data_IF_461783789107
#
_entry.id   IF_461783789107
#
_cell.length_a   1.000
_cell.length_b   1.000
_cell.length_c   1.000
_cell.angle_alpha   90.00
_cell.angle_beta   90.00
_cell.angle_gamma   90.00
#
_symmetry.space_group_name_H-M   'P 1'
#
loop_
_entity.id
_entity.type
_entity.pdbx_description
1 polymer ?
#
# COMPACT_ATOMS: atom_id res chain seq x y z
N UNK A 1 85.75 -43.78 52.08
CA UNK A 1 85.19 -42.68 51.20
C UNK A 1 83.79 -42.38 51.01
N UNK A 2 83.11 -41.34 51.57
CA UNK A 2 81.65 -41.18 51.85
C UNK A 2 81.58 -39.87 50.91
N UNK A 3 80.87 -40.43 49.98
CA UNK A 3 80.25 -38.70 49.52
C UNK A 3 79.07 -38.27 49.96
N UNK A 4 79.16 -37.10 50.40
CA UNK A 4 77.79 -36.25 51.15
C UNK A 4 76.95 -35.44 49.35
N UNK A 5 76.01 -35.83 49.07
CA UNK A 5 74.78 -35.54 48.34
C UNK A 5 74.24 -34.47 49.07
N UNK A 6 74.52 -33.08 48.45
CA UNK A 6 74.26 -32.34 49.17
C UNK A 6 72.18 -31.89 49.08
N UNK A 7 71.46 -32.44 49.86
CA UNK A 7 69.97 -31.88 49.39
C UNK A 7 69.56 -30.24 49.23
N UNK A 8 69.46 -30.61 48.20
CA UNK A 8 68.95 -28.72 47.32
C UNK A 8 67.41 -28.72 47.96
N UNK A 9 67.63 -27.50 48.80
CA UNK A 9 66.62 -26.93 49.46
C UNK A 9 65.58 -26.45 48.31
N UNK A 10 64.46 -27.58 47.95
CA UNK A 10 63.44 -27.01 46.94
C UNK A 10 62.07 -26.42 47.73
N UNK A 11 62.29 -25.82 49.10
CA UNK A 11 61.31 -25.04 49.89
C UNK A 11 60.61 -23.91 49.42
N UNK A 12 61.65 -23.01 48.99
CA UNK A 12 61.53 -21.81 48.83
C UNK A 12 61.06 -21.17 47.58
N UNK A 13 60.86 -21.79 46.52
CA UNK A 13 60.24 -21.90 45.01
C UNK A 13 58.74 -21.50 45.52
N UNK A 14 57.78 -22.55 46.36
CA UNK A 14 56.14 -22.70 46.10
C UNK A 14 55.71 -21.81 46.60
N UNK A 15 56.57 -20.89 47.56
CA UNK A 15 54.99 -19.62 47.89
C UNK A 15 55.50 -18.44 46.63
N UNK A 16 56.76 -18.28 46.00
CA UNK A 16 56.19 -17.53 44.75
C UNK A 16 56.11 -17.67 43.45
N UNK A 17 55.50 -19.05 43.44
CA UNK A 17 55.23 -19.79 42.39
C UNK A 17 53.36 -19.45 42.61
N UNK A 18 52.98 -20.08 43.55
CA UNK A 18 51.57 -19.42 43.82
C UNK A 18 51.19 -17.65 43.55
N UNK A 19 51.92 -17.25 44.21
CA UNK A 19 51.74 -15.80 44.34
C UNK A 19 51.65 -14.99 42.59
N UNK A 20 52.78 -15.46 42.10
CA UNK A 20 52.50 -15.26 39.80
C UNK A 20 51.54 -15.88 39.78
N UNK A 21 50.78 -17.23 40.08
CA UNK A 21 49.69 -16.92 39.82
C UNK A 21 48.45 -16.42 40.31
N UNK A 22 48.54 -16.20 41.12
CA UNK A 22 47.99 -15.38 41.48
C UNK A 22 47.31 -13.67 41.23
N UNK A 23 48.96 -13.43 41.19
CA UNK A 23 49.00 -12.44 40.27
C UNK A 23 48.10 -12.39 38.49
N UNK A 24 48.75 -13.88 37.79
CA UNK A 24 47.95 -13.67 36.49
C UNK A 24 46.40 -14.02 36.55
N UNK A 25 45.91 -14.51 37.79
CA UNK A 25 44.36 -15.09 37.75
C UNK A 25 44.06 -13.39 37.74
N UNK A 26 44.39 -12.61 38.64
CA UNK A 26 44.15 -11.19 39.27
C UNK A 26 43.95 -10.38 37.79
N UNK A 27 44.86 -10.39 37.13
CA UNK A 27 45.33 -9.51 35.76
C UNK A 27 44.35 -9.89 34.93
N UNK A 28 43.88 -11.31 34.35
CA UNK A 28 42.82 -11.58 34.13
C UNK A 28 41.52 -11.84 34.01
N UNK A 29 41.17 -11.68 35.36
CA UNK A 29 39.94 -11.29 35.99
C UNK A 29 39.53 -9.53 35.65
N UNK A 30 40.70 -8.53 35.75
CA UNK A 30 40.65 -7.71 35.74
C UNK A 30 40.12 -7.16 34.00
N UNK A 31 41.26 -7.68 33.36
CA UNK A 31 41.15 -7.86 31.58
C UNK A 31 39.33 -8.03 31.57
N UNK A 32 38.87 -9.30 31.97
CA UNK A 32 37.52 -9.22 31.64
C UNK A 32 36.57 -8.37 32.31
N UNK A 33 36.73 -7.51 33.18
CA UNK A 33 35.62 -7.14 33.58
C UNK A 33 35.83 -6.00 32.63
N UNK A 34 36.37 -5.34 32.32
CA UNK A 34 37.29 -4.30 31.44
C UNK A 34 36.41 -4.05 29.73
N UNK A 35 36.72 -5.83 30.19
CA UNK A 35 35.48 -6.34 27.95
C UNK A 35 34.48 -6.42 28.49
N UNK A 36 33.90 -6.95 29.38
CA UNK A 36 32.24 -7.06 30.01
C UNK A 36 31.48 -5.61 29.92
N UNK A 37 32.33 -4.63 30.51
CA UNK A 37 31.86 -3.20 30.37
C UNK A 37 31.92 -2.48 28.91
N UNK A 38 32.45 -2.70 27.90
CA UNK A 38 32.33 -2.42 26.68
C UNK A 38 31.29 -2.88 25.91
N UNK A 39 31.20 -4.28 26.34
CA UNK A 39 30.22 -4.92 25.98
C UNK A 39 28.86 -4.61 25.98
N UNK A 40 28.68 -4.63 27.16
CA UNK A 40 27.21 -4.02 27.70
C UNK A 40 27.04 -2.32 27.31
N UNK A 41 27.75 -1.46 27.09
CA UNK A 41 28.04 -0.47 26.58
C UNK A 41 27.69 -0.32 24.85
N UNK A 42 27.83 -1.52 24.17
CA UNK A 42 27.59 -2.04 22.38
C UNK A 42 26.11 -1.87 22.52
N UNK A 43 25.88 -2.97 23.65
CA UNK A 43 24.50 -3.81 23.38
C UNK A 43 23.51 -2.60 23.65
N UNK A 44 23.86 -1.55 24.77
CA UNK A 44 22.69 -0.73 25.23
C UNK A 44 22.80 0.21 24.21
N UNK A 45 23.91 0.60 23.66
CA UNK A 45 23.80 1.78 21.93
C UNK A 45 22.89 0.36 21.07
N UNK A 46 23.06 -0.39 20.62
CA UNK A 46 22.25 -1.17 19.47
C UNK A 46 20.86 -1.28 20.21
N UNK A 47 20.71 -1.99 21.10
CA UNK A 47 19.14 -1.57 22.16
C UNK A 47 18.46 -0.80 21.95
N UNK A 48 18.96 0.71 22.19
CA UNK A 48 18.41 2.56 22.33
C UNK A 48 18.30 2.42 20.71
N UNK A 49 18.68 2.32 19.88
CA UNK A 49 19.04 2.37 18.20
C UNK A 49 17.42 1.63 17.57
N UNK A 50 17.67 0.36 18.26
CA UNK A 50 16.27 -0.56 18.15
C UNK A 50 15.04 -0.07 18.40
N UNK A 51 15.10 0.27 19.85
CA UNK A 51 14.00 0.88 20.65
C UNK A 51 13.11 2.33 19.59
N UNK A 52 14.03 3.06 19.48
CA UNK A 52 13.82 4.50 18.43
C UNK A 52 13.40 4.03 17.42
N UNK A 53 14.10 2.85 16.56
CA UNK A 53 13.53 2.44 15.45
C UNK A 53 12.27 2.14 15.42
N UNK A 54 12.04 0.71 16.44
CA UNK A 54 10.21 0.22 17.07
C UNK A 54 9.74 1.15 17.15
N UNK A 55 9.80 2.38 18.16
CA UNK A 55 8.70 3.48 18.23
C UNK A 55 8.88 4.01 17.17
N UNK A 56 9.63 4.77 15.95
CA UNK A 56 9.32 5.46 15.00
C UNK A 56 8.51 4.64 13.69
N UNK A 57 8.75 3.41 13.88
CA UNK A 57 7.73 2.38 12.91
C UNK A 57 6.53 2.30 13.36
N UNK A 58 5.86 2.00 14.79
CA UNK A 58 5.34 2.10 15.09
C UNK A 58 4.10 3.14 15.12
N UNK A 59 4.95 4.60 15.20
CA UNK A 59 4.16 6.03 14.99
C UNK A 59 4.21 5.90 13.81
N UNK A 60 4.76 5.41 12.50
CA UNK A 60 4.21 5.83 11.54
C UNK A 60 3.06 4.52 11.04
N UNK A 61 3.24 3.06 11.09
CA UNK A 61 2.27 2.52 11.45
C UNK A 61 0.80 3.32 11.77
N UNK A 62 0.61 3.84 12.77
CA UNK A 62 -0.87 4.56 13.22
C UNK A 62 -0.89 5.58 12.66
N UNK A 63 -0.35 6.33 11.80
CA UNK A 63 -0.18 7.51 11.27
C UNK A 63 -0.91 6.87 9.98
N UNK A 64 -0.18 5.91 9.47
CA UNK A 64 -0.58 5.49 8.22
C UNK A 64 -2.54 5.06 8.20
N UNK A 65 -2.29 4.18 9.29
CA UNK A 65 -3.47 3.79 9.76
C UNK A 65 -4.57 4.93 9.68
N UNK A 66 -4.54 5.99 10.52
CA UNK A 66 -5.37 6.69 10.72
C UNK A 66 -5.51 8.06 9.62
N UNK A 67 -4.76 8.02 8.78
CA UNK A 67 -5.01 9.03 7.55
C UNK A 67 -4.62 8.32 6.38
N UNK A 68 -4.78 7.32 6.47
CA UNK A 68 -4.62 6.39 5.36
C UNK A 68 -5.27 6.84 3.89
N UNK A 69 -6.43 7.25 4.37
CA UNK A 69 -7.77 8.47 3.32
C UNK A 69 -7.24 9.57 2.57
N UNK A 70 -6.47 10.55 3.77
CA UNK A 70 -6.45 11.82 3.93
C UNK A 70 -4.68 12.20 3.14
N UNK A 71 -4.00 11.46 3.70
CA UNK A 71 -2.50 11.73 2.87
C UNK A 71 -2.02 11.62 1.70
N UNK A 72 -2.91 11.10 0.57
CA UNK A 72 -3.27 10.96 -1.05
C UNK A 72 -4.15 11.86 -1.91
N UNK A 73 -5.13 12.09 -0.85
CA UNK A 73 -6.13 12.92 -1.53
C UNK A 73 -6.00 14.20 -2.04
N UNK A 74 -4.71 14.86 -1.52
CA UNK A 74 -4.11 16.40 -2.17
C UNK A 74 -3.78 15.78 -3.42
N UNK A 75 -3.18 14.64 -4.23
CA UNK A 75 -2.86 14.30 -5.25
C UNK A 75 -3.91 14.46 -6.22
N UNK A 76 -3.54 15.63 -7.57
CA UNK A 76 -4.48 15.45 -8.77
C UNK A 76 -4.38 14.11 -9.28
N UNK A 77 -5.69 14.07 -9.99
CA UNK A 77 -5.84 12.81 -10.83
C UNK A 77 -5.77 13.00 -12.23
N UNK A 78 -5.22 14.05 -12.36
CA UNK A 78 -5.13 14.70 -13.94
C UNK A 78 -3.92 13.76 -14.74
N UNK A 79 -2.56 13.12 -13.74
CA UNK A 79 -1.91 12.31 -14.31
C UNK A 79 -1.89 11.16 -14.75
N UNK A 80 -1.40 10.31 -15.93
CA UNK A 80 -1.74 8.86 -15.86
C UNK A 80 -1.05 8.86 -15.26
N UNK A 81 -0.27 8.54 -13.72
CA UNK A 81 1.08 8.26 -13.22
C UNK A 81 0.07 6.75 -12.12
N UNK A 82 0.43 5.86 -12.01
CA UNK A 82 -0.46 4.76 -10.98
C UNK A 82 0.42 4.70 -10.21
N UNK A 83 1.44 5.35 -9.17
CA UNK A 83 2.31 5.52 -8.00
C UNK A 83 2.96 6.96 -7.87
N UNK A 84 2.82 7.93 -6.94
CA UNK A 84 3.27 9.01 -6.45
C UNK A 84 3.72 8.97 -5.21
N UNK A 85 5.15 9.69 -5.13
CA UNK A 85 5.61 9.85 -4.06
C UNK A 85 5.30 11.10 -3.14
N UNK A 86 4.69 10.78 -1.69
CA UNK A 86 4.67 11.81 -1.08
C UNK A 86 5.64 12.40 0.18
N UNK A 87 5.94 12.91 0.54
CA UNK A 87 7.06 13.60 1.49
C UNK A 87 5.78 13.53 2.42
N UNK A 88 6.37 13.38 3.84
CA UNK A 88 5.63 13.12 4.98
C UNK A 88 6.91 14.01 6.44
N UNK A 89 6.51 14.94 6.98
CA UNK A 89 7.42 15.60 7.70
C UNK A 89 6.47 15.65 9.03
N UNK A 90 8.06 15.19 10.04
CA UNK A 90 7.46 14.90 11.10
C UNK A 90 8.53 15.67 11.89
N UNK A 91 7.78 16.07 13.35
CA UNK A 91 9.22 16.57 14.42
C UNK A 91 8.71 17.77 14.41
N UNK A 92 9.43 18.58 15.44
CA UNK A 92 9.53 19.93 15.88
C UNK A 92 10.55 20.40 14.48
N UNK A 93 10.86 21.84 14.64
CA UNK A 93 11.34 22.75 13.89
C UNK A 93 13.05 22.43 14.33
N UNK A 94 13.44 21.66 15.25
CA UNK A 94 14.44 21.75 15.50
C UNK A 94 15.10 19.95 14.96
N UNK A 95 14.06 18.75 15.15
CA UNK A 95 14.45 17.50 14.74
C UNK A 95 13.24 17.25 13.40
N UNK A 96 13.42 17.70 12.36
CA UNK A 96 12.38 17.33 11.33
C UNK A 96 13.20 16.35 10.68
N UNK A 97 12.03 15.09 10.73
CA UNK A 97 12.22 14.10 9.91
C UNK A 97 11.59 13.62 8.66
N UNK A 98 12.04 13.90 7.63
CA UNK A 98 11.39 14.05 6.40
C UNK A 98 11.26 12.11 6.05
N UNK A 99 9.79 11.80 6.00
CA UNK A 99 9.94 10.54 5.61
C UNK A 99 9.01 10.34 4.10
N UNK A 100 9.22 8.94 3.51
CA UNK A 100 8.75 8.91 1.76
C UNK A 100 7.94 7.86 2.27
N UNK A 101 6.65 8.45 1.46
CA UNK A 101 5.98 7.27 1.06
C UNK A 101 5.21 7.58 0.00
N UNK A 102 4.47 6.19 -0.81
CA UNK A 102 4.00 5.85 -1.77
C UNK A 102 2.61 6.00 -1.85
N UNK A 103 1.84 6.73 -2.64
CA UNK A 103 0.59 6.67 -2.78
C UNK A 103 -0.13 5.83 -4.51
N UNK A 104 -0.73 4.93 -4.10
CA UNK A 104 -0.95 3.97 -5.21
C UNK A 104 -2.51 4.84 -5.60
N UNK A 105 -2.56 4.90 -6.96
CA UNK A 105 -3.39 4.89 -7.73
C UNK A 105 -4.70 4.14 -8.10
N UNK A 106 -5.75 3.58 -6.82
CA UNK A 106 -7.00 2.43 -7.49
C UNK A 106 -7.95 3.21 -8.33
N UNK A 107 -8.51 2.42 -9.57
CA UNK A 107 -8.76 2.99 -10.66
C UNK A 107 -9.87 1.69 -10.81
N UNK A 108 -10.88 1.72 -11.34
CA UNK A 108 -11.58 0.24 -11.98
C UNK A 108 -12.12 0.39 -12.93
N UNK A 109 -11.28 1.59 -13.50
CA UNK A 109 -10.91 1.25 -15.28
C UNK A 109 -9.60 1.02 -15.65
N UNK A 110 -9.21 0.08 -16.24
CA UNK A 110 -7.83 -0.23 -16.28
C UNK A 110 -7.74 0.87 -17.37
N UNK A 111 -7.99 0.88 -18.67
CA UNK A 111 -8.23 2.02 -19.61
C UNK A 111 -9.90 2.60 -19.93
N UNK A 112 -9.96 4.07 -20.02
CA UNK A 112 -11.12 4.20 -20.68
C UNK A 112 -11.52 3.89 -22.01
N UNK A 113 -12.97 3.36 -22.07
CA UNK A 113 -13.83 2.58 -23.16
C UNK A 113 -13.35 4.11 -24.05
N UNK A 114 -12.93 3.46 -25.78
CA UNK A 114 -13.17 4.36 -26.93
C UNK A 114 -14.33 4.34 -27.85
N UNK A 115 -15.24 3.98 -27.52
CA UNK A 115 -16.37 3.05 -28.52
C UNK A 115 -17.40 3.38 -27.31
N UNK A 116 -18.68 3.37 -27.91
CA UNK A 116 -19.68 3.47 -27.92
C UNK A 116 -20.01 1.99 -27.16
N UNK A 117 -20.04 0.57 -27.52
CA UNK A 117 -20.26 -0.37 -27.18
C UNK A 117 -18.77 -1.32 -26.71
N UNK A 118 -18.44 -2.20 -26.13
CA UNK A 118 -17.54 -2.56 -25.79
C UNK A 118 -18.12 -3.97 -25.10
N UNK A 119 -18.88 -5.11 -26.12
CA UNK A 119 -19.16 -6.52 -26.01
C UNK A 119 -18.00 -7.50 -25.62
N UNK A 120 -18.03 -7.82 -24.52
CA UNK A 120 -16.84 -9.09 -24.22
C UNK A 120 -15.60 -8.49 -23.98
N UNK A 121 -15.43 -6.90 -23.77
CA UNK A 121 -14.34 -6.37 -23.23
C UNK A 121 -14.33 -5.98 -21.35
N UNK A 122 -15.31 -6.67 -20.82
CA UNK A 122 -15.00 -6.48 -19.37
C UNK A 122 -13.73 -6.65 -18.46
N UNK A 123 -12.94 -7.50 -18.94
CA UNK A 123 -11.78 -7.89 -18.28
C UNK A 123 -10.91 -6.88 -18.63
N UNK A 124 -10.77 -6.95 -20.10
CA UNK A 124 -9.97 -5.84 -20.39
C UNK A 124 -9.78 -4.19 -20.09
N UNK A 125 -10.95 -3.78 -19.93
CA UNK A 125 -11.38 -2.45 -19.26
C UNK A 125 -11.73 -2.20 -17.62
N UNK A 126 -11.94 -2.84 -17.03
CA UNK A 126 -12.52 -2.94 -15.70
C UNK A 126 -11.25 -3.73 -14.62
N UNK A 127 -11.02 -3.25 -13.78
CA UNK A 127 -9.99 -3.46 -12.49
C UNK A 127 -10.99 -4.48 -11.22
N UNK A 128 -11.11 -5.89 -11.48
CA UNK A 128 -12.59 -6.28 -10.20
C UNK A 128 -11.52 -6.13 -8.95
N UNK A 129 -10.30 -5.84 -8.76
CA UNK A 129 -9.24 -6.02 -7.53
C UNK A 129 -10.21 -5.03 -6.76
N UNK A 130 -10.40 -3.47 -7.52
CA UNK A 130 -10.75 -2.44 -6.87
C UNK A 130 -12.69 -2.48 -6.92
N UNK A 131 -12.97 -2.70 -7.44
CA UNK A 131 -14.00 -2.94 -7.53
C UNK A 131 -14.80 -2.88 -6.17
N UNK A 132 -14.51 -4.07 -5.08
CA UNK A 132 -15.01 -3.21 -3.52
C UNK A 132 -14.83 -2.11 -2.75
N UNK A 133 -14.04 -1.41 -3.45
CA UNK A 133 -12.95 -0.22 -2.51
C UNK A 133 -14.71 1.46 -3.41
N UNK A 134 -15.07 1.26 -4.61
CA UNK A 134 -16.29 1.55 -4.84
C UNK A 134 -17.74 1.15 -5.46
N UNK A 135 -17.74 -0.02 -4.33
CA UNK A 135 -19.07 -0.07 -4.18
C UNK A 135 -20.34 0.68 -4.15
N UNK A 136 -19.84 1.22 -2.85
CA UNK A 136 -21.16 2.39 -2.69
C UNK A 136 -21.21 3.56 -3.37
N UNK A 137 -20.24 3.52 -4.42
CA UNK A 137 -20.71 4.68 -5.43
C UNK A 137 -21.29 3.97 -6.82
N UNK A 138 -21.51 2.90 -6.98
CA UNK A 138 -22.01 2.27 -8.18
C UNK A 138 -23.71 2.12 -7.67
N UNK A 139 -23.98 2.74 -8.93
CA UNK A 139 -25.56 3.00 -9.28
C UNK A 139 -26.33 1.70 -9.62
N UNK A 140 -26.98 0.77 -8.74
CA UNK A 140 -28.02 -0.41 -9.66
C UNK A 140 -28.63 0.30 -10.49
N UNK A 141 -29.11 -0.14 -11.79
CA UNK A 141 -30.06 0.31 -12.87
C UNK A 141 -31.33 0.09 -12.22
N UNK A 142 -31.78 1.92 -12.04
CA UNK A 142 -32.97 2.26 -11.93
C UNK A 142 -34.21 1.39 -12.37
N UNK A 143 -35.15 1.36 -11.70
CA UNK A 143 -36.52 0.70 -12.55
C UNK A 143 -37.05 2.25 -13.48
N UNK A 144 -37.20 3.08 -12.52
CA UNK A 144 -37.40 4.09 -13.16
C UNK A 144 -36.52 5.65 -13.65
N UNK A 145 -36.10 5.85 -14.37
CA UNK A 145 -35.10 6.42 -14.89
C UNK A 145 -35.50 8.42 -14.43
N UNK A 146 -34.35 8.54 -13.56
CA UNK A 146 -34.20 9.79 -12.67
C UNK A 146 -34.69 10.89 -14.04
N UNK A 147 -35.26 11.81 -14.05
CA UNK A 147 -35.51 13.14 -14.75
C UNK A 147 -34.77 14.02 -14.76
N UNK A 148 -33.61 14.28 -14.31
CA UNK A 148 -32.13 14.83 -14.56
C UNK A 148 -31.14 14.19 -15.28
N UNK A 149 -30.32 14.12 -16.31
CA UNK A 149 -29.78 13.16 -16.92
C UNK A 149 -28.01 13.76 -16.38
N UNK A 150 -27.75 13.26 -15.19
CA UNK A 150 -26.51 12.69 -14.62
C UNK A 150 -25.42 11.92 -14.91
N UNK A 151 -24.11 12.33 -15.08
CA UNK A 151 -23.11 11.62 -15.33
C UNK A 151 -23.03 10.22 -14.50
N UNK A 152 -23.47 9.24 -14.67
CA UNK A 152 -24.16 7.94 -13.64
C UNK A 152 -23.25 6.49 -14.13
N UNK A 153 -22.39 6.05 -13.32
CA UNK A 153 -22.10 4.51 -13.23
C UNK A 153 -23.44 3.55 -12.99
N UNK A 154 -23.65 2.88 -14.19
CA UNK A 154 -25.01 1.47 -14.18
C UNK A 154 -24.24 0.95 -13.86
N UNK A 155 -23.96 -0.36 -12.74
CA UNK A 155 -23.67 -1.88 -12.83
C UNK A 155 -24.72 -2.49 -12.66
N UNK A 156 -23.88 -3.54 -13.48
CA UNK A 156 -25.18 -5.24 -13.43
C UNK A 156 -24.33 -6.27 -13.01
N UNK A 157 -24.55 -6.48 -12.38
CA UNK A 157 -23.99 -7.50 -11.70
C UNK A 157 -23.98 -8.98 -12.71
N UNK A 158 -23.11 -10.35 -12.02
CA UNK A 158 -23.66 -11.14 -13.86
C UNK A 158 -25.28 -12.14 -13.20
N UNK A 159 -26.11 -11.50 -12.40
CA UNK A 159 -27.08 -11.78 -11.89
C UNK A 159 -28.37 -11.38 -12.91
N UNK A 160 -28.17 -10.05 -13.17
CA UNK A 160 -28.73 -9.02 -13.81
C UNK A 160 -28.49 -8.94 -14.76
N UNK A 161 -29.03 -9.67 -16.16
CA UNK A 161 -29.09 -9.93 -17.47
C UNK A 161 -29.99 -9.21 -18.27
N UNK A 162 -31.24 -8.60 -17.82
CA UNK A 162 -31.95 -7.61 -18.24
C UNK A 162 -32.25 -6.24 -17.78
N UNK A 163 -32.52 -5.06 -18.52
CA UNK A 163 -32.47 -4.09 -18.25
C UNK A 163 -33.81 -3.43 -19.54
N UNK A 164 -34.67 -2.96 -18.98
CA UNK A 164 -36.05 -2.20 -19.58
C UNK A 164 -35.66 -0.59 -19.69
N UNK A 165 -35.13 -0.28 -20.73
CA UNK A 165 -34.83 1.36 -20.95
C UNK A 165 -35.80 2.14 -21.29
N UNK A 166 -36.53 2.73 -20.07
CA UNK A 166 -37.28 3.69 -19.92
C UNK A 166 -37.06 5.11 -20.76
N UNK A 167 -36.42 5.96 -21.69
CA UNK A 167 -35.76 7.48 -21.86
C UNK A 167 -34.19 7.35 -22.20
N UNK A 168 -33.46 8.83 -21.39
CA UNK A 168 -32.30 8.36 -21.91
C UNK A 168 -31.81 8.82 -20.80
N UNK A 169 -30.43 7.88 -20.72
CA UNK A 169 -29.91 7.72 -19.43
C UNK A 169 -27.89 8.34 -20.45
N UNK A 170 -27.18 8.93 -19.33
CA UNK A 170 -25.69 9.65 -19.46
C UNK A 170 -25.11 9.01 -18.61
N UNK A 171 -23.81 8.09 -19.18
CA UNK A 171 -23.30 7.31 -18.44
C UNK A 171 -22.25 6.63 -19.17
N UNK A 172 -22.07 5.58 -17.92
CA UNK A 172 -21.32 4.52 -18.59
C UNK A 172 -22.08 3.17 -17.66
N UNK A 173 -22.60 2.44 -18.66
CA UNK A 173 -23.20 1.11 -18.25
C UNK A 173 -22.16 0.09 -18.33
N UNK A 174 -22.43 -0.96 -17.19
CA UNK A 174 -21.14 -2.05 -16.82
C UNK A 174 -22.12 -3.12 -16.45
N UNK A 175 -21.80 -4.36 -17.58
CA UNK A 175 -22.13 -6.04 -17.06
C UNK A 175 -21.25 -6.58 -16.94
N UNK A 176 -21.52 -7.44 -15.73
CA UNK A 176 -20.17 -8.50 -15.48
C UNK A 176 -20.43 -9.62 -16.61
N UNK A 177 -21.33 -10.04 -17.02
CA UNK A 177 -22.18 -10.93 -17.56
C UNK A 177 -22.81 -10.25 -19.06
N UNK A 178 -23.36 -11.38 -19.78
CA UNK A 178 -24.82 -10.44 -20.99
C UNK A 178 -25.40 -10.28 -20.29
N UNK A 179 -26.12 -9.15 -20.97
CA UNK A 179 -26.75 -7.92 -21.22
C UNK A 179 -27.84 -7.59 -22.00
N UNK A 180 -29.00 -7.87 -21.85
CA UNK A 180 -30.11 -7.37 -22.80
C UNK A 180 -31.19 -6.16 -22.41
N UNK A 181 -30.65 -5.28 -23.28
CA UNK A 181 -31.67 -4.36 -23.20
C UNK A 181 -32.97 -3.64 -24.32
N UNK A 182 -34.03 -3.44 -23.46
CA UNK A 182 -35.32 -3.59 -24.30
C UNK A 182 -35.74 -2.57 -23.77
N UNK A 183 -37.39 -1.52 -24.82
CA UNK A 183 -37.52 -0.44 -24.09
C UNK A 183 -37.19 0.64 -24.90
N UNK A 184 -37.35 1.97 -25.03
CA UNK A 184 -36.66 2.86 -26.12
C UNK A 184 -36.50 4.01 -25.37
N UNK A 185 -34.97 3.93 -26.16
CA UNK A 185 -34.09 5.14 -25.27
C UNK A 185 -32.88 5.42 -25.75
N UNK A 186 -31.96 6.25 -25.46
CA UNK A 186 -30.31 6.37 -25.65
C UNK A 186 -29.33 6.98 -24.57
N UNK A 187 -28.76 5.73 -24.47
CA UNK A 187 -27.34 5.51 -23.85
C UNK A 187 -26.58 6.49 -24.38
N UNK A 188 -26.17 7.50 -23.87
CA UNK A 188 -25.07 8.83 -23.65
C UNK A 188 -24.15 8.87 -22.91
N UNK A 189 -22.82 7.74 -23.50
CA UNK A 189 -21.68 7.54 -22.88
C UNK A 189 -20.69 6.42 -24.11
N UNK A 190 -21.02 4.77 -22.67
CA UNK A 190 -20.53 3.86 -23.10
C UNK A 190 -21.03 2.67 -22.29
N UNK A 191 -21.06 1.60 -22.68
CA UNK A 191 -21.58 0.66 -22.57
C UNK A 191 -20.40 -0.43 -22.79
N UNK A 192 -20.56 -1.66 -21.65
CA UNK A 192 -19.39 -2.59 -21.28
C UNK A 192 -19.77 -3.84 -21.20
N UNK A 193 -19.95 -5.08 -21.66
CA UNK A 193 -20.59 -6.27 -20.86
C UNK A 193 -19.37 -7.07 -20.90
N UNK A 194 -19.32 -7.82 -20.02
CA UNK A 194 -18.39 -8.99 -19.70
C UNK A 194 -18.73 -10.62 -21.12
N UNK A 195 -20.17 -10.41 -21.33
CA UNK A 195 -20.50 -11.34 -22.11
C UNK A 195 -21.14 -11.04 -23.53
N UNK A 196 -22.24 -11.87 -23.90
CA UNK A 196 -23.27 -10.90 -25.05
C UNK A 196 -23.73 -10.08 -24.62
N UNK A 197 -23.93 -9.65 -25.94
CA UNK A 197 -24.86 -7.83 -25.49
C UNK A 197 -26.16 -7.79 -26.83
N UNK A 198 -27.24 -7.57 -26.13
CA UNK A 198 -28.40 -7.94 -27.42
C UNK A 198 -29.35 -6.30 -27.11
N UNK A 199 -29.51 -5.77 -28.32
CA UNK A 199 -29.93 -4.28 -28.11
C UNK A 199 -31.53 -4.36 -28.68
N UNK A 200 -32.44 -4.04 -28.62
CA UNK A 200 -34.00 -3.65 -29.80
C UNK A 200 -33.45 -2.40 -30.03
N UNK A 201 -33.91 -2.82 -31.55
CA UNK A 201 -34.10 -1.47 -32.31
C UNK A 201 -34.29 -0.09 -31.86
N UNK A 202 -35.66 0.03 -31.01
CA UNK A 202 -35.55 1.24 -30.67
C UNK A 202 -34.19 1.93 -29.56
N UNK A 203 -33.30 1.16 -29.02
CA UNK A 203 -32.35 1.47 -28.31
C UNK A 203 -31.02 1.57 -28.60
N UNK A 204 -30.46 3.02 -28.59
CA UNK A 204 -29.23 3.59 -29.32
C UNK A 204 -28.48 3.80 -28.26
N UNK A 205 -27.05 3.24 -28.68
CA UNK A 205 -25.86 3.70 -27.95
C UNK A 205 -25.16 5.02 -28.73
N UNK A 206 -24.75 5.88 -27.99
CA UNK A 206 -23.84 7.12 -28.68
C UNK A 206 -22.37 7.47 -27.50
N UNK A 207 -21.34 6.86 -28.09
CA UNK A 207 -20.01 7.14 -27.45
C UNK A 207 -20.17 9.07 -27.63
N UNK A 208 -20.02 8.75 -26.08
CA UNK A 208 -19.93 10.49 -25.74
C UNK A 208 -18.28 10.44 -24.52
N UNK A 209 -16.99 11.04 -25.39
CA UNK A 209 -16.11 11.39 -24.83
C UNK A 209 -15.87 11.92 -23.02
N UNK A 210 -16.67 12.94 -23.57
CA UNK A 210 -16.62 13.65 -22.04
C UNK A 210 -17.18 13.21 -20.79
N UNK A 211 -18.36 12.54 -21.07
CA UNK A 211 -19.07 12.04 -19.71
C UNK A 211 -18.15 10.57 -19.42
N UNK A 212 -17.50 9.87 -20.38
CA UNK A 212 -16.88 8.44 -20.32
C UNK A 212 -15.24 9.00 -19.80
N UNK A 213 -14.78 10.38 -19.85
CA UNK A 213 -13.30 10.76 -18.99
C UNK A 213 -14.16 11.26 -17.71
N UNK A 214 -14.53 12.10 -17.57
CA UNK A 214 -15.31 12.52 -16.16
C UNK A 214 -15.91 11.37 -14.68
N UNK A 215 -16.39 9.84 -15.75
CA UNK A 215 -16.96 8.98 -15.14
C UNK A 215 -15.60 7.85 -14.31
N UNK A 216 -14.49 7.64 -16.02
CA UNK A 216 -13.39 7.20 -15.24
C UNK A 216 -12.75 8.03 -14.28
N UNK A 217 -12.51 8.91 -14.90
CA UNK A 217 -11.79 9.96 -13.32
C UNK A 217 -12.63 9.89 -12.19
N UNK A 218 -13.95 10.00 -12.01
CA UNK A 218 -14.55 10.06 -10.72
C UNK A 218 -14.61 8.62 -10.25
N UNK A 219 -14.19 7.56 -10.70
CA UNK A 219 -14.11 6.09 -9.99
C UNK A 219 -12.47 5.90 -10.17
N UNK A 220 -11.55 6.51 -9.60
CA UNK A 220 -10.09 6.25 -9.04
C UNK A 220 -10.18 7.64 -8.41
N UNK A 221 -9.30 6.92 -7.34
CA UNK A 221 -8.47 7.98 -5.68
C UNK A 221 -6.97 7.52 -6.02
N UNK A 222 -6.94 8.22 -5.11
CA UNK A 222 -4.78 7.77 -4.60
C UNK A 222 -5.42 7.55 -3.16
N UNK A 223 -4.66 6.41 -2.90
CA UNK A 223 -4.79 5.94 -1.41
C UNK A 223 -3.26 5.51 -1.41
N UNK A 224 -2.88 5.72 0.58
CA UNK A 224 -1.38 5.04 0.55
C UNK A 224 -1.08 3.80 0.56
N UNK A 225 -0.35 3.57 0.06
CA UNK A 225 0.26 1.74 0.16
C UNK A 225 0.71 1.36 1.18
N UNK A 226 0.30 0.50 1.97
CA UNK A 226 0.70 -0.51 3.17
C UNK A 226 1.92 -0.23 2.71
N UNK A 227 2.83 -0.21 3.78
CA UNK A 227 4.37 -0.68 4.12
C UNK A 227 5.25 0.26 3.36
N UNK A 228 5.09 1.37 2.08
CA UNK A 228 5.69 1.75 1.48
C UNK A 228 6.17 3.24 1.96
N UNK A 229 6.76 3.17 3.20
CA UNK A 229 7.44 4.28 3.56
C UNK A 229 8.92 3.91 3.84
N UNK A 230 9.66 5.11 3.32
CA UNK A 230 11.26 5.06 3.37
C UNK A 230 12.23 6.50 4.08
N UNK A 231 12.88 5.66 5.14
CA UNK A 231 13.64 6.86 5.89
C UNK A 231 15.20 7.68 5.43
N UNK A 232 14.80 7.38 3.66
CA UNK A 232 15.73 8.04 3.08
C UNK A 232 14.88 8.35 1.70
N UNK A 233 15.61 9.46 0.98
CA UNK A 233 14.73 9.84 -0.45
C UNK A 233 15.36 8.53 -1.41
N UNK A 234 14.10 8.11 -1.67
CA UNK A 234 15.10 7.22 -3.01
C UNK A 234 15.26 7.82 -4.22
N UNK A 235 16.37 7.20 -4.52
CA UNK A 235 17.43 7.51 -6.08
C UNK A 235 15.98 8.04 -6.87
#
# INVERSE_FOLDING_TARGET
MQARIGELSCGRYKGVMTLTLLLLFSAVLVLLMLFDDEQLRLYQGINAQRQLFVQQSLALQNISQQQKESLCTQLHLDNDLNTQQIVFERGTQADRLSQYMWCERQKLFKQAPKKGISAGEYAQLIQPKFLPHFKHMLTLPPVVLPKNLSNTLYWFDATQTEWELNGNVQGIVVAEGDLHISGKGKISGALITGGKLTLVESVSVSYRKATVTELVRRYSRWRLEEKSWYDFKPL
#
